data_IF_246203594440
#
_entry.id   IF_246203594440
#
_cell.length_a   1.000
_cell.length_b   1.000
_cell.length_c   1.000
_cell.angle_alpha   90.00
_cell.angle_beta   90.00
_cell.angle_gamma   90.00
#
_symmetry.space_group_name_H-M   'P 1'
#
loop_
_entity.id
_entity.type
_entity.pdbx_description
1 polymer ?
#
# COMPACT_ATOMS: atom_id res chain seq x y z
N UNK A 1 21.38 0.96 7.74
CA UNK A 1 19.53 1.50 8.40
C UNK A 1 18.90 1.07 9.46
N UNK A 2 19.23 0.24 10.25
CA UNK A 2 18.85 0.30 11.48
C UNK A 2 18.66 1.26 12.51
N UNK A 3 19.64 2.43 12.70
CA UNK A 3 19.80 3.29 13.41
C UNK A 3 18.68 4.92 12.78
N UNK A 4 19.39 4.77 11.78
CA UNK A 4 17.77 5.75 11.18
C UNK A 4 16.30 5.66 11.44
N UNK A 5 15.73 4.57 11.43
CA UNK A 5 14.78 3.94 11.52
C UNK A 5 13.98 3.82 13.20
N UNK A 6 15.52 4.15 14.15
CA UNK A 6 14.67 4.04 15.26
C UNK A 6 13.27 5.45 15.76
N UNK A 7 12.24 4.99 15.94
CA UNK A 7 11.54 5.83 16.94
C UNK A 7 12.09 6.27 18.13
N UNK A 8 11.26 7.55 18.54
CA UNK A 8 11.43 7.93 19.76
C UNK A 8 10.13 8.12 20.42
N UNK A 9 10.21 7.29 21.82
CA UNK A 9 10.05 6.65 22.77
C UNK A 9 9.64 7.60 23.77
N UNK A 10 8.23 8.45 23.97
CA UNK A 10 8.27 9.41 25.03
C UNK A 10 8.33 9.19 26.14
N UNK A 11 8.24 7.32 26.78
CA UNK A 11 8.31 6.87 28.12
C UNK A 11 9.82 6.55 28.06
N UNK A 12 10.48 5.98 27.64
CA UNK A 12 11.71 5.82 27.55
C UNK A 12 13.05 7.07 27.68
N UNK A 13 12.53 8.05 26.66
CA UNK A 13 13.61 9.34 26.31
C UNK A 13 14.71 9.47 25.52
N UNK A 14 14.35 8.01 24.34
CA UNK A 14 15.52 7.60 23.35
C UNK A 14 14.59 7.07 22.65
N UNK A 15 15.64 6.75 21.48
CA UNK A 15 15.60 6.38 20.37
C UNK A 15 15.28 4.84 20.65
N UNK A 16 14.41 4.17 20.16
CA UNK A 16 13.83 2.79 20.54
C UNK A 16 13.61 2.17 19.09
N UNK A 17 14.34 0.53 19.08
CA UNK A 17 13.42 0.18 18.11
C UNK A 17 11.95 -0.32 18.35
N UNK A 18 10.82 0.03 17.20
CA UNK A 18 9.95 -0.07 17.04
C UNK A 18 9.00 -1.19 15.79
N UNK A 19 7.84 -1.31 16.05
CA UNK A 19 7.06 -2.23 15.49
C UNK A 19 5.87 -0.70 14.74
N UNK A 20 5.90 -0.89 13.28
CA UNK A 20 5.14 0.04 12.40
C UNK A 20 3.89 -0.46 11.71
N UNK A 21 2.72 -0.42 12.01
CA UNK A 21 1.74 -0.79 11.16
C UNK A 21 0.88 0.25 10.00
N UNK A 22 0.91 0.30 9.17
CA UNK A 22 -0.31 0.91 8.23
C UNK A 22 -1.71 0.29 8.53
N UNK A 23 -2.76 1.08 8.03
CA UNK A 23 -3.69 0.75 8.31
C UNK A 23 -4.95 1.92 7.13
N UNK A 24 -5.88 1.90 6.50
CA UNK A 24 -6.41 2.87 5.85
C UNK A 24 -7.67 3.33 6.85
N UNK A 25 -7.75 4.73 6.67
CA UNK A 25 -8.66 5.90 7.74
C UNK A 25 -9.92 5.98 6.81
N UNK A 26 -9.66 5.90 5.61
CA UNK A 26 -10.89 6.66 4.35
C UNK A 26 -10.60 6.05 3.24
N UNK A 27 -11.05 5.60 2.59
CA UNK A 27 -11.10 4.94 1.40
C UNK A 27 -11.78 6.12 0.23
N UNK A 28 -10.98 6.65 -0.59
CA UNK A 28 -11.46 7.27 -1.56
C UNK A 28 -12.45 6.52 -2.80
N UNK A 29 -13.33 6.95 -3.61
CA UNK A 29 -14.44 6.77 -4.53
C UNK A 29 -13.35 6.01 -6.10
N UNK A 30 -12.48 6.06 -5.99
CA UNK A 30 -10.96 5.87 -7.30
C UNK A 30 -10.14 5.24 -6.40
N UNK A 31 -10.07 3.74 -5.98
CA UNK A 31 -9.00 3.46 -5.54
C UNK A 31 -7.88 2.90 -6.49
N UNK A 32 -6.43 3.51 -5.91
CA UNK A 32 -5.01 3.32 -7.02
C UNK A 32 -4.28 2.44 -6.59
N UNK A 33 -4.27 1.29 -6.95
CA UNK A 33 -3.30 0.43 -6.23
C UNK A 33 -1.96 0.39 -7.17
N UNK A 34 -0.75 0.27 -6.47
CA UNK A 34 0.30 0.23 -7.03
C UNK A 34 1.56 -1.06 -6.76
N UNK A 35 1.86 -2.18 -7.45
CA UNK A 35 2.61 -2.79 -7.06
C UNK A 35 4.21 -2.35 -7.06
N UNK A 36 4.71 -2.50 -6.05
CA UNK A 36 6.00 -2.18 -5.95
C UNK A 36 6.72 -2.94 -6.37
N UNK A 37 6.99 -3.26 -7.76
CA UNK A 37 7.85 -4.20 -8.84
C UNK A 37 9.14 -4.22 -8.77
N UNK A 38 9.53 -2.68 -8.56
CA UNK A 38 10.81 -2.33 -8.69
C UNK A 38 12.16 -2.51 -7.58
N UNK A 39 13.25 -2.94 -7.24
CA UNK A 39 13.66 -3.04 -6.47
C UNK A 39 15.40 -2.64 -6.73
N UNK A 40 15.67 -1.64 -6.39
CA UNK A 40 17.31 -1.18 -6.22
C UNK A 40 18.29 -1.94 -5.14
N UNK A 41 19.19 -2.60 -5.76
CA UNK A 41 20.35 -3.18 -4.86
C UNK A 41 21.10 -1.91 -5.38
N UNK A 42 22.36 -1.99 -4.58
CA UNK A 42 23.47 -0.97 -4.55
C UNK A 42 24.41 -1.24 -5.85
N UNK A 43 24.32 -2.78 -7.00
CA UNK A 43 24.78 -3.44 -7.72
C UNK A 43 23.60 -3.49 -9.16
N UNK A 44 22.55 -3.39 -8.55
CA UNK A 44 21.91 -4.27 -9.66
C UNK A 44 20.20 -3.73 -9.58
N UNK A 45 19.38 -3.21 -10.49
CA UNK A 45 17.99 -3.17 -10.52
C UNK A 45 17.38 -4.40 -10.81
N UNK A 46 16.87 -4.87 -10.07
CA UNK A 46 15.50 -5.58 -10.40
C UNK A 46 13.50 -5.64 -10.62
N UNK A 47 13.36 -6.41 -11.34
CA UNK A 47 11.85 -6.15 -11.37
C UNK A 47 11.20 -7.54 -10.80
N UNK A 48 10.51 -7.61 -10.44
CA UNK A 48 9.84 -8.62 -9.32
C UNK A 48 8.37 -8.93 -10.80
N UNK A 49 8.94 -9.90 -11.21
CA UNK A 49 7.64 -10.38 -12.16
C UNK A 49 6.39 -11.34 -11.49
N UNK A 50 6.50 -11.33 -10.43
CA UNK A 50 5.50 -12.76 -10.13
C UNK A 50 3.85 -12.12 -10.69
N UNK A 51 3.62 -12.84 -11.15
CA UNK A 51 2.31 -13.20 -11.28
C UNK A 51 1.15 -13.17 -9.76
N UNK A 52 0.38 -11.79 -10.09
CA UNK A 52 -0.49 -11.34 -8.82
C UNK A 52 -2.19 -11.50 -9.91
N UNK A 53 -3.18 -12.16 -8.83
CA UNK A 53 -4.22 -12.63 -9.21
C UNK A 53 -4.90 -11.19 -8.63
N UNK A 54 -5.66 -10.98 -9.37
CA UNK A 54 -6.97 -9.89 -8.71
C UNK A 54 -7.98 -9.44 -9.60
N UNK A 55 -8.91 -9.30 -8.66
CA UNK A 55 -10.46 -9.59 -9.15
C UNK A 55 -10.96 -8.34 -9.93
N UNK A 56 -11.76 -8.98 -10.66
CA UNK A 56 -12.21 -7.94 -12.09
C UNK A 56 -13.24 -7.09 -11.18
N UNK A 57 -14.23 -7.88 -10.01
CA UNK A 57 -15.29 -6.93 -9.56
C UNK A 57 -15.32 -7.33 -8.03
N UNK A 58 -15.59 -6.43 -7.62
CA UNK A 58 -16.41 -6.79 -5.74
C UNK A 58 -14.91 -7.15 -5.04
N UNK A 59 -13.65 -5.98 -5.27
CA UNK A 59 -12.73 -6.23 -4.59
C UNK A 59 -13.19 -5.60 -3.03
N UNK A 60 -13.14 -6.52 -2.01
CA UNK A 60 -13.62 -5.94 -0.60
C UNK A 60 -12.11 -5.38 -0.04
N UNK A 61 -12.07 -4.53 0.73
CA UNK A 61 -11.79 -3.57 1.53
C UNK A 61 -11.51 -3.41 2.61
N UNK A 62 -12.78 -3.49 2.94
CA UNK A 62 -13.49 -4.26 4.68
C UNK A 62 -12.18 -4.11 5.28
N UNK A 63 -11.72 -5.00 4.99
CA UNK A 63 -10.39 -5.88 5.97
C UNK A 63 -9.12 -4.83 6.51
N UNK A 64 -8.98 -3.93 5.27
CA UNK A 64 -7.97 -3.42 5.96
C UNK A 64 -8.37 -2.05 6.60
N UNK A 65 -9.64 -1.34 6.19
CA UNK A 65 -9.85 -0.08 6.60
C UNK A 65 -10.19 -0.28 8.53
N UNK A 66 -9.82 1.15 9.20
CA UNK A 66 -10.13 1.27 10.28
C UNK A 66 -11.34 0.82 10.98
N UNK A 67 -11.59 0.14 11.75
CA UNK A 67 -13.14 0.27 11.80
C UNK A 67 -13.42 1.04 13.46
N UNK A 68 -14.71 1.80 13.01
CA UNK A 68 -15.17 2.64 14.09
C UNK A 68 -14.56 4.00 14.23
N UNK A 69 -14.21 4.63 13.12
CA UNK A 69 -14.14 5.99 12.79
C UNK A 69 -15.32 6.79 12.50
N UNK A 70 -15.39 7.64 13.89
CA UNK A 70 -16.98 8.67 13.33
C UNK A 70 -16.87 9.42 12.20
N UNK A 71 -17.72 9.16 11.46
CA UNK A 71 -17.95 9.75 9.99
C UNK A 71 -18.15 11.28 10.41
N UNK A 72 -17.36 12.04 9.97
CA UNK A 72 -17.71 13.32 9.46
C UNK A 72 -18.25 14.15 8.85
N UNK A 73 -18.85 12.96 7.74
CA UNK A 73 -19.01 13.45 6.44
C UNK A 73 -19.52 12.35 5.87
N UNK A 74 -21.15 12.15 5.92
CA UNK A 74 -21.74 11.14 5.40
C UNK A 74 -21.92 9.92 4.33
N UNK A 75 -20.78 8.98 5.19
CA UNK A 75 -20.26 7.89 4.54
C UNK A 75 -21.31 6.75 5.14
N UNK A 76 -22.24 6.78 5.45
CA UNK A 76 -22.88 5.76 5.71
C UNK A 76 -23.16 4.92 5.37
N UNK A 77 -22.99 3.90 5.42
CA UNK A 77 -22.35 2.42 4.77
C UNK A 77 -22.35 2.79 2.97
N UNK A 78 -20.93 3.28 3.32
CA UNK A 78 -19.50 3.61 2.92
C UNK A 78 -19.31 1.86 1.83
N UNK A 79 -19.67 1.84 0.61
CA UNK A 79 -19.47 -0.06 -0.36
C UNK A 79 -17.94 0.15 0.12
N UNK A 80 -17.35 -1.01 0.59
CA UNK A 80 -15.93 -1.26 0.24
C UNK A 80 -15.45 -1.91 -0.80
N UNK A 81 -16.38 -2.36 -1.69
CA UNK A 81 -16.08 -3.12 -3.05
C UNK A 81 -16.22 -2.02 -3.86
N UNK A 82 -14.77 -2.88 -5.02
CA UNK A 82 -14.41 -1.73 -5.84
C UNK A 82 -13.80 -2.60 -7.44
N UNK A 83 -14.64 -2.16 -8.42
CA UNK A 83 -14.35 -3.03 -9.73
C UNK A 83 -13.18 -2.14 -10.19
N UNK A 84 -12.77 -3.06 -11.29
CA UNK A 84 -11.69 -2.45 -12.24
C UNK A 84 -11.84 -1.86 -12.99
N UNK A 85 -10.98 -0.65 -13.00
CA UNK A 85 -11.56 0.41 -13.95
C UNK A 85 -10.37 0.33 -15.15
N UNK A 86 -9.39 0.10 -14.66
CA UNK A 86 -7.99 -0.22 -15.53
C UNK A 86 -6.78 -0.77 -14.80
N UNK A 87 -5.91 -1.20 -15.99
CA UNK A 87 -4.35 -1.68 -16.00
C UNK A 87 -3.57 -1.09 -16.15
N UNK A 88 -2.55 -0.72 -15.47
CA UNK A 88 -1.26 0.28 -16.06
C UNK A 88 -0.24 -1.40 -16.06
N UNK A 89 0.55 -1.76 -17.45
CA UNK A 89 1.30 -3.02 -17.31
C UNK A 89 2.55 -2.39 -17.78
N UNK A 90 4.20 -2.95 -17.37
CA UNK A 90 4.88 -3.05 -17.64
C UNK A 90 5.77 -4.06 -18.27
N UNK A 91 5.86 -4.22 -19.40
CA UNK A 91 6.87 -4.98 -20.08
C UNK A 91 8.02 -4.69 -20.24
N UNK A 92 9.07 -6.02 -20.22
CA UNK A 92 10.34 -5.39 -19.90
C UNK A 92 10.72 -5.95 -18.72
N UNK A 93 12.41 -5.83 -18.05
CA UNK A 93 12.91 -6.51 -17.52
C UNK A 93 13.61 -5.75 -16.27
N UNK A 94 13.37 -4.27 -16.44
CA UNK A 94 14.25 -3.60 -15.57
C UNK A 94 13.31 -1.69 -15.43
N UNK A 95 13.67 -1.34 -14.51
CA UNK A 95 13.41 0.21 -14.22
C UNK A 95 13.72 1.01 -15.31
N UNK A 96 14.65 0.61 -16.31
CA UNK A 96 15.10 1.57 -17.07
C UNK A 96 14.98 1.30 -18.38
N UNK A 97 14.35 0.57 -18.88
CA UNK A 97 13.81 -0.59 -19.94
C UNK A 97 12.81 -0.94 -20.12
N UNK A 98 12.03 -0.63 -21.31
CA UNK A 98 10.56 -1.17 -21.52
C UNK A 98 9.72 -0.05 -21.87
N UNK A 99 7.91 -1.07 -21.42
CA UNK A 99 6.92 -0.39 -22.26
C UNK A 99 5.85 -0.36 -21.23
#
# INVERSE_FOLDING_TARGET
>A
LADTERYYCSTCKCKQKSTKQFRVRRLPNVLCLHLKRFRWHNYFRTKVDTNISFPLSALDMSRFVLSNVPDTRHSGLGNYLYDLAAVIVHHGSGAGSGH
#
